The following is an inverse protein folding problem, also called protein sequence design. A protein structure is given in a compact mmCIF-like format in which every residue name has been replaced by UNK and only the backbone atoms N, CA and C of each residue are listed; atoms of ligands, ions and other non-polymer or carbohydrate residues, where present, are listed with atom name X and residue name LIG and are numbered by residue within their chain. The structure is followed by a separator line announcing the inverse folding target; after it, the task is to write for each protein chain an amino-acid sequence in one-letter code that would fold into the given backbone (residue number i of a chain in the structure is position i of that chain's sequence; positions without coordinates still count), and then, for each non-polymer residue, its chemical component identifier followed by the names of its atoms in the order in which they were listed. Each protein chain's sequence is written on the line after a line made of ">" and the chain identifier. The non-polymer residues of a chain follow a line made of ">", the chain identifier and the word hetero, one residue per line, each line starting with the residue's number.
data_IF_244915836004
#
_entry.id   IF_244915836004
#
_cell.length_a   1.000
_cell.length_b   1.000
_cell.length_c   1.000
_cell.angle_alpha   90.00
_cell.angle_beta   90.00
_cell.angle_gamma   90.00
#
_symmetry.space_group_name_H-M   'P 1'
#
loop_
_entity.id
_entity.type
_entity.pdbx_description
1 polymer ?
#
# COMPACT_ATOMS: atom_id res chain seq x y z
N UNK A 1 2.17 20.91 -23.70
CA UNK A 1 0.68 19.93 -23.34
C UNK A 1 1.28 18.45 -22.96
N UNK A 2 1.74 17.56 -24.05
CA UNK A 2 2.80 16.35 -24.08
C UNK A 2 3.21 15.78 -22.52
N UNK A 3 4.37 17.12 -21.92
CA UNK A 3 4.70 17.16 -21.21
C UNK A 3 4.53 17.26 -19.80
N UNK A 4 3.27 17.87 -19.51
CA UNK A 4 2.26 17.65 -18.43
C UNK A 4 1.40 16.62 -18.73
N UNK A 5 0.78 16.13 -19.17
CA UNK A 5 0.50 15.18 -18.91
C UNK A 5 1.02 13.70 -18.33
N UNK A 6 2.23 13.66 -19.22
CA UNK A 6 3.28 12.59 -18.89
C UNK A 6 3.58 12.73 -17.46
N UNK A 7 4.14 14.19 -17.00
CA UNK A 7 3.73 13.82 -15.29
C UNK A 7 3.05 13.94 -14.45
N UNK A 8 1.76 14.27 -15.17
CA UNK A 8 0.69 14.04 -14.40
C UNK A 8 0.62 12.72 -13.84
N UNK A 9 0.25 11.86 -15.33
CA UNK A 9 0.11 10.43 -15.44
C UNK A 9 1.09 9.34 -14.78
N UNK A 10 2.56 9.69 -15.04
CA UNK A 10 3.68 9.10 -14.58
C UNK A 10 3.70 9.22 -12.88
N UNK A 11 3.79 10.16 -12.34
CA UNK A 11 3.68 11.15 -11.00
C UNK A 11 5.55 10.57 -10.57
N UNK A 12 5.36 11.21 -9.04
CA UNK A 12 7.04 10.78 -8.62
C UNK A 12 7.47 9.17 -8.47
N UNK A 13 8.31 8.50 -8.14
CA UNK A 13 8.59 7.38 -7.16
C UNK A 13 8.35 7.65 -6.08
N UNK A 14 8.22 8.62 -5.02
CA UNK A 14 7.25 8.69 -3.98
C UNK A 14 5.61 8.72 -3.82
N UNK A 15 5.34 9.08 -5.34
CA UNK A 15 4.14 9.03 -5.32
C UNK A 15 3.22 7.55 -5.50
N UNK A 16 4.06 7.19 -6.32
CA UNK A 16 4.19 5.73 -6.72
C UNK A 16 4.14 4.07 -5.43
N UNK A 17 4.93 5.23 -4.31
CA UNK A 17 5.00 3.94 -3.00
C UNK A 17 3.85 4.65 -1.92
N UNK A 18 3.53 5.93 -1.90
CA UNK A 18 2.26 5.85 -1.47
C UNK A 18 0.83 5.44 -2.10
N UNK A 19 0.87 4.83 -3.43
CA UNK A 19 -0.22 4.70 -4.10
C UNK A 19 0.08 3.02 -3.74
N UNK A 20 0.99 2.26 -3.71
CA UNK A 20 1.21 1.21 -2.99
C UNK A 20 0.71 1.00 -1.64
N UNK A 21 1.37 1.20 -0.65
CA UNK A 21 0.83 1.33 0.33
C UNK A 21 -0.57 1.74 0.69
N UNK A 22 -1.37 2.71 -0.07
CA UNK A 22 -2.84 2.37 -0.32
C UNK A 22 -3.57 1.31 -0.40
N UNK A 23 -2.90 0.75 -1.54
CA UNK A 23 -2.98 -0.08 -2.26
C UNK A 23 -3.12 -1.45 -1.32
N UNK A 24 -2.18 -1.55 -0.11
CA UNK A 24 -2.33 -2.90 0.82
C UNK A 24 -3.07 -2.19 1.86
N UNK A 25 -3.11 -1.06 1.82
CA UNK A 25 -4.81 -0.79 2.59
C UNK A 25 -6.28 -0.83 2.25
N UNK A 26 -5.86 -1.56 0.83
CA UNK A 26 -7.31 -1.88 0.07
C UNK A 26 -8.20 -0.57 -0.20
N UNK A 27 -7.19 0.27 -0.25
CA UNK A 27 -8.49 2.06 -0.50
C UNK A 27 -8.27 2.71 -1.65
N UNK A 28 -7.35 1.92 -2.63
CA UNK A 28 -6.75 2.25 -4.28
C UNK A 28 -7.89 2.37 -5.20
N UNK A 29 -8.33 3.45 -5.37
CA UNK A 29 -9.05 3.52 -6.51
C UNK A 29 -8.41 3.27 -8.03
N UNK A 30 -9.72 3.15 -8.31
CA UNK A 30 -9.29 2.50 -10.29
C UNK A 30 -8.53 3.07 -10.84
N UNK A 31 -8.88 5.32 -10.82
CA UNK A 31 -7.69 6.18 -11.95
C UNK A 31 -6.49 5.58 -11.06
N UNK A 32 -6.24 5.39 -9.62
CA UNK A 32 -5.12 5.34 -9.10
C UNK A 32 -4.08 4.15 -9.15
N UNK A 33 -4.95 3.26 -9.29
CA UNK A 33 -4.42 1.97 -9.70
C UNK A 33 -3.87 1.63 -11.10
N UNK A 34 -4.63 2.62 -12.19
CA UNK A 34 -4.03 2.74 -13.53
C UNK A 34 -2.65 3.11 -13.63
N UNK A 35 -2.86 4.45 -13.07
CA UNK A 35 -1.73 5.24 -12.38
C UNK A 35 -0.39 4.22 -12.06
N UNK A 36 -0.71 4.08 -10.98
CA UNK A 36 0.72 3.10 -10.47
C UNK A 36 1.29 2.24 -11.72
N UNK A 37 0.43 1.03 -12.26
CA UNK A 37 0.33 0.38 -13.13
C UNK A 37 0.84 1.03 -14.08
N UNK A 38 1.12 2.06 -14.36
CA UNK A 38 1.89 2.75 -15.61
C UNK A 38 3.13 3.21 -14.97
N UNK A 39 3.26 3.35 -14.10
CA UNK A 39 4.57 4.25 -13.13
C UNK A 39 5.64 2.43 -13.51
N UNK A 40 4.58 1.57 -12.73
CA UNK A 40 5.60 0.19 -12.42
C UNK A 40 5.95 -0.40 -13.88
N UNK A 41 4.96 -0.29 -15.30
CA UNK A 41 5.66 -0.75 -15.99
C UNK A 41 6.93 0.13 -16.68
N UNK A 42 7.48 1.63 -15.88
CA UNK A 42 8.64 2.01 -16.86
C UNK A 42 9.73 2.27 -15.56
N UNK A 43 9.33 1.98 -14.46
CA UNK A 43 10.41 2.50 -13.28
C UNK A 43 11.02 0.93 -12.47
N UNK A 44 11.79 0.16 -13.56
CA UNK A 44 12.25 -0.91 -12.66
C UNK A 44 12.24 -1.26 -11.32
N UNK A 45 12.80 0.36 -10.32
CA UNK A 45 12.81 -0.32 -9.38
C UNK A 45 11.30 0.36 -8.55
N UNK A 46 10.33 0.40 -8.78
CA UNK A 46 9.02 0.65 -8.19
C UNK A 46 8.51 -0.39 -8.55
N UNK A 47 8.93 -1.18 -9.62
CA UNK A 47 8.25 -2.69 -10.23
C UNK A 47 8.40 -3.80 -9.01
N UNK A 48 9.96 -3.40 -9.18
CA UNK A 48 10.91 -4.79 -7.97
C UNK A 48 10.27 -4.82 -6.58
N UNK A 49 10.12 -3.34 -6.01
CA UNK A 49 9.58 -2.66 -4.71
C UNK A 49 8.13 -3.51 -4.40
N UNK A 50 7.40 -3.28 -5.72
CA UNK A 50 6.04 -3.29 -5.80
C UNK A 50 6.21 -5.23 -5.15
N UNK A 51 6.85 -5.85 -6.44
CA UNK A 51 7.08 -7.66 -6.12
C UNK A 51 7.25 -7.62 -4.64
N UNK A 52 8.39 -6.74 -4.27
CA UNK A 52 8.70 -7.06 -2.97
C UNK A 52 8.09 -7.08 -1.91
N UNK A 53 6.93 -6.43 -1.80
CA UNK A 53 5.77 -5.57 -0.66
C UNK A 53 5.07 -6.76 -0.69
N UNK A 54 4.33 -7.00 -1.79
CA UNK A 54 3.35 -8.42 -2.34
C UNK A 54 4.13 -9.75 -1.84
N UNK A 55 5.17 -10.26 -2.36
CA UNK A 55 6.17 -11.14 -1.53
C UNK A 55 6.12 -10.94 0.27
N UNK A 56 6.10 -9.86 0.78
CA UNK A 56 6.07 -9.76 2.36
C UNK A 56 4.68 -9.61 2.84
N UNK A 57 3.70 -9.40 1.91
CA UNK A 57 2.30 -9.34 2.39
C UNK A 57 1.91 -10.55 2.50
N UNK A 58 2.52 -11.76 1.64
CA UNK A 58 1.66 -12.94 1.41
C UNK A 58 2.58 -13.76 2.49
N UNK A 59 3.65 -13.72 2.59
CA UNK A 59 4.93 -14.34 3.37
C UNK A 59 4.31 -14.00 5.40
N UNK A 60 3.97 -12.62 5.53
CA UNK A 60 3.48 -12.40 6.65
C UNK A 60 2.11 -13.59 6.90
N UNK A 61 1.53 -13.71 6.24
CA UNK A 61 0.25 -14.10 6.38
C UNK A 61 0.21 -15.39 7.19
N UNK A 62 1.33 -16.08 6.88
CA UNK A 62 1.90 -17.54 7.31
C UNK A 62 2.72 -17.42 9.09
N UNK A 63 2.96 -16.10 9.28
CA UNK A 63 3.80 -16.08 10.34
C UNK A 63 2.62 -16.17 11.55
N UNK A 64 2.89 -16.98 11.97
CA UNK A 64 1.77 -17.54 12.95
C UNK A 64 3.34 -16.91 14.43
N UNK A 65 1.70 -15.69 14.50
CA UNK A 65 2.57 -15.56 16.59
C UNK A 65 1.33 -16.05 17.33
N UNK A 66 2.04 -16.94 18.38
CA UNK A 66 1.62 -16.90 19.59
C UNK A 66 0.79 -16.11 20.63
N UNK A 67 1.74 -15.14 20.39
CA UNK A 67 1.29 -13.66 20.48
C UNK A 67 -0.06 -13.37 20.67
N UNK A 68 -0.89 -13.45 21.91
CA UNK A 68 -2.21 -12.95 21.92
C UNK A 68 -2.44 -11.76 22.91
N UNK A 69 -3.30 -11.17 22.35
CA UNK A 69 -3.46 -9.52 22.86
C UNK A 69 -4.70 -10.04 24.33
N UNK A 70 -4.10 -9.21 25.42
CA UNK A 70 -4.59 -9.22 26.78
C UNK A 70 -5.97 -9.13 26.65
N UNK A 71 -6.66 -9.45 27.03
CA UNK A 71 -8.02 -8.95 26.81
C UNK A 71 -8.40 -7.75 27.40
N UNK A 72 -7.59 -6.91 28.26
CA UNK A 72 -7.20 -5.52 28.87
C UNK A 72 -7.43 -4.45 27.38
N UNK A 73 -5.81 -5.26 26.99
CA UNK A 73 -5.35 -4.44 25.59
C UNK A 73 -6.13 -4.47 24.43
N UNK A 74 -7.11 -5.62 24.09
CA UNK A 74 -7.91 -5.20 23.32
C UNK A 74 -8.95 -4.64 24.22
N UNK A 75 -9.94 -4.48 24.51
CA UNK A 75 -10.91 -3.76 25.30
C UNK A 75 -10.29 -2.43 25.24
N UNK A 76 -9.29 -2.31 25.19
CA UNK A 76 -8.47 -0.36 25.32
C UNK A 76 -8.51 -0.21 23.89
N UNK A 77 -7.62 -0.96 22.72
CA UNK A 77 -7.81 -0.68 21.33
C UNK A 77 -9.15 0.03 21.02
N UNK A 78 -10.31 -1.26 21.26
CA UNK A 78 -11.70 -0.99 20.68
C UNK A 78 -12.60 0.36 21.17
N UNK A 79 -12.38 0.54 22.49
CA UNK A 79 -12.80 1.94 23.18
C UNK A 79 -12.19 3.02 22.33
N UNK A 80 -10.47 3.36 21.72
CA UNK A 80 -10.26 4.33 20.99
C UNK A 80 -10.63 4.17 19.49
N UNK A 81 -11.13 3.01 18.83
CA UNK A 81 -11.91 3.21 17.80
C UNK A 81 -13.56 3.69 17.28
N UNK A 82 -13.74 3.04 18.70
CA UNK A 82 -15.59 2.96 19.12
C UNK A 82 -15.80 4.97 19.16
N UNK A 83 -15.06 5.62 19.63
CA UNK A 83 -14.93 7.34 19.75
C UNK A 83 -14.76 8.01 18.41
N UNK A 84 -14.29 7.67 17.41
CA UNK A 84 -13.61 8.09 15.79
C UNK A 84 -15.05 8.09 15.10
#
# INVERSE_FOLDING_TARGET
>A
MKKFMMRLLMGSCMEATILMAKKEEGRLSFIEKMKLSLHTAMCSFCGKFEKQTCQIAEESKHVHSDAVLSAFAKEKIERMLAGQ
#
